data_IF_785466444977
#
_entry.id   IF_785466444977
#
_cell.length_a   1.000
_cell.length_b   1.000
_cell.length_c   1.000
_cell.angle_alpha   90.00
_cell.angle_beta   90.00
_cell.angle_gamma   90.00
#
_symmetry.space_group_name_H-M   'P 1'
#
loop_
_entity.id
_entity.type
_entity.pdbx_description
1 polymer ?
#
# COMPACT_ATOMS: atom_id res chain seq x y z
N UNK A 1 47.31 -35.58 41.54
CA UNK A 1 47.25 -34.91 42.39
C UNK A 1 46.49 -33.56 41.94
N UNK A 2 45.34 -33.41 42.07
CA UNK A 2 44.54 -32.51 41.66
C UNK A 2 45.33 -31.03 41.64
N UNK A 3 45.17 -30.33 40.82
CA UNK A 3 44.99 -28.34 40.52
C UNK A 3 44.28 -27.57 40.00
N UNK A 4 43.98 -27.82 38.99
CA UNK A 4 43.37 -26.95 37.82
C UNK A 4 42.01 -27.56 37.44
N UNK A 5 40.89 -27.37 38.14
CA UNK A 5 39.78 -27.06 38.77
C UNK A 5 39.55 -25.69 38.43
N UNK A 6 38.89 -25.08 37.93
CA UNK A 6 38.46 -23.80 37.84
C UNK A 6 39.09 -22.88 36.69
N UNK A 7 38.59 -22.33 35.34
CA UNK A 7 37.99 -20.75 34.86
C UNK A 7 36.81 -21.64 33.84
N UNK A 8 35.53 -21.62 34.69
CA UNK A 8 34.23 -21.52 33.76
C UNK A 8 34.10 -19.82 33.58
N UNK A 9 34.40 -20.13 32.51
CA UNK A 9 33.18 -18.81 31.80
C UNK A 9 33.21 -18.69 30.54
N UNK A 10 32.66 -19.28 29.62
CA UNK A 10 31.93 -19.03 28.01
C UNK A 10 31.25 -17.45 28.50
N UNK A 11 31.94 -17.16 27.78
CA UNK A 11 31.01 -15.39 27.57
C UNK A 11 30.42 -15.97 26.23
N UNK A 12 28.78 -16.22 26.74
CA UNK A 12 27.99 -15.84 25.99
C UNK A 12 27.93 -14.30 25.90
N UNK A 13 28.36 -13.74 24.44
CA UNK A 13 27.33 -12.62 23.90
C UNK A 13 26.74 -12.79 23.14
N UNK A 14 25.61 -12.64 23.80
CA UNK A 14 24.20 -12.31 23.58
C UNK A 14 23.75 -11.22 22.34
N UNK A 15 24.25 -11.11 21.22
CA UNK A 15 23.95 -10.34 20.14
C UNK A 15 22.61 -9.71 20.43
N UNK A 16 21.98 -9.04 21.18
CA UNK A 16 20.58 -8.75 21.09
C UNK A 16 20.76 -7.74 19.53
N UNK A 17 20.16 -8.64 18.59
CA UNK A 17 20.11 -8.17 17.75
C UNK A 17 18.74 -6.90 17.99
N UNK A 18 18.93 -6.11 17.85
CA UNK A 18 18.02 -4.69 17.57
C UNK A 18 17.50 -4.57 16.30
N UNK A 19 16.42 -5.80 16.60
CA UNK A 19 15.35 -5.87 15.45
C UNK A 19 14.56 -4.82 15.20
N UNK A 20 14.14 -4.14 14.18
CA UNK A 20 13.38 -2.59 14.23
C UNK A 20 12.08 -3.08 14.39
N UNK A 21 11.62 -2.59 14.89
CA UNK A 21 9.87 -2.86 14.95
C UNK A 21 9.41 -2.25 13.89
N UNK A 22 8.23 -2.44 12.95
CA UNK A 22 7.49 -2.12 12.15
C UNK A 22 7.04 -1.15 12.47
N UNK A 23 6.58 0.28 12.15
CA UNK A 23 5.24 0.91 12.59
C UNK A 23 4.33 1.43 11.07
N UNK A 24 3.40 1.73 11.48
CA UNK A 24 2.12 2.19 10.89
C UNK A 24 1.13 3.12 11.47
N UNK A 25 1.87 4.82 10.52
CA UNK A 25 1.61 5.34 11.57
C UNK A 25 -0.22 5.88 10.83
N UNK A 26 -0.15 5.78 9.78
CA UNK A 26 -1.82 6.09 9.10
C UNK A 26 -2.28 5.01 8.29
N UNK A 27 -1.81 4.24 7.62
CA UNK A 27 -2.51 2.56 7.45
C UNK A 27 -1.72 1.86 8.50
N UNK A 28 -2.81 1.15 9.44
CA UNK A 28 -2.58 0.20 10.63
C UNK A 28 -2.35 -1.33 10.15
N UNK A 29 -3.25 -1.57 9.42
CA UNK A 29 -3.17 -3.17 9.00
C UNK A 29 -2.24 -3.36 8.15
N UNK A 30 -1.31 -2.43 6.88
CA UNK A 30 -0.77 -2.55 6.11
C UNK A 30 0.69 -1.29 5.68
N UNK A 31 1.02 -1.79 4.74
CA UNK A 31 2.78 -0.87 4.12
C UNK A 31 3.26 -0.61 5.89
N UNK A 32 3.68 -1.59 6.25
CA UNK A 32 4.56 -1.50 7.69
C UNK A 32 6.17 -0.88 7.00
N UNK A 33 6.64 0.39 7.92
CA UNK A 33 7.81 0.87 7.41
C UNK A 33 8.71 0.59 8.91
N UNK A 34 10.08 0.74 8.22
CA UNK A 34 11.36 0.83 9.54
C UNK A 34 11.66 2.79 9.57
N UNK A 35 12.11 3.29 10.92
CA UNK A 35 12.07 3.93 11.42
C UNK A 35 13.41 4.35 10.60
N UNK A 36 13.80 5.83 10.03
CA UNK A 36 14.96 5.94 9.20
C UNK A 36 15.79 6.93 10.12
N UNK A 37 16.48 6.50 10.86
CA UNK A 37 17.24 7.71 11.81
C UNK A 37 18.54 8.34 10.83
N UNK A 38 19.04 7.20 9.73
CA UNK A 38 20.05 8.21 8.80
C UNK A 38 19.37 8.86 7.48
N UNK A 39 18.18 9.17 7.22
CA UNK A 39 17.43 9.92 6.46
C UNK A 39 17.93 11.22 6.52
N UNK A 40 19.05 11.76 5.56
CA UNK A 40 19.32 13.26 5.52
C UNK A 40 18.34 14.02 4.69
N UNK A 41 17.30 13.27 3.38
CA UNK A 41 16.56 14.10 2.82
C UNK A 41 15.22 13.25 3.18
N UNK A 42 14.03 14.13 3.42
CA UNK A 42 12.87 14.06 4.19
C UNK A 42 11.61 14.55 3.95
N UNK A 43 10.81 14.00 3.94
CA UNK A 43 9.53 14.97 3.36
C UNK A 43 9.61 16.07 3.96
N UNK A 44 9.20 16.89 3.14
CA UNK A 44 8.60 18.45 3.84
C UNK A 44 7.26 18.58 4.36
N UNK A 45 7.14 18.64 5.97
CA UNK A 45 5.66 19.06 6.83
C UNK A 45 4.64 19.71 5.99
N UNK A 46 5.87 20.75 5.87
CA UNK A 46 4.60 22.28 5.21
C UNK A 46 3.93 21.98 3.76
N UNK A 47 4.59 20.74 3.10
CA UNK A 47 4.06 20.34 1.41
C UNK A 47 2.63 19.64 1.57
N UNK A 48 1.89 19.97 0.36
CA UNK A 48 0.63 19.25 0.25
C UNK A 48 1.08 18.30 -0.23
N UNK A 49 1.31 17.26 -0.69
CA UNK A 49 1.23 15.76 -0.96
C UNK A 49 0.73 15.68 -2.01
N UNK A 50 -0.01 16.39 -3.34
CA UNK A 50 -0.80 15.64 -4.54
C UNK A 50 0.02 14.44 -4.93
N UNK A 51 -0.69 13.05 -5.54
CA UNK A 51 -0.13 12.25 -5.87
C UNK A 51 -1.36 11.54 -6.56
N UNK A 52 -1.18 11.10 -7.97
CA UNK A 52 -1.56 10.40 -8.93
C UNK A 52 -1.06 9.27 -9.24
N UNK A 53 -1.43 7.52 -8.47
CA UNK A 53 -0.83 6.38 -8.40
C UNK A 53 -1.47 5.61 -9.98
N UNK A 54 -0.36 5.24 -10.88
CA UNK A 54 -1.16 3.94 -11.54
C UNK A 54 -1.28 3.04 -11.30
N UNK A 55 -1.84 1.87 -10.63
CA UNK A 55 -2.04 0.61 -10.07
C UNK A 55 -1.90 -0.50 -11.79
N UNK A 56 -1.20 -1.10 -12.25
CA UNK A 56 -1.60 -1.83 -13.46
C UNK A 56 -1.37 -3.56 -13.58
N UNK A 57 -0.41 -3.63 -12.89
CA UNK A 57 0.10 -5.40 -12.61
C UNK A 57 -0.86 -5.83 -11.42
N UNK A 58 -1.10 -7.17 -11.40
CA UNK A 58 -1.62 -7.81 -10.87
C UNK A 58 -0.59 -9.03 -10.22
N UNK A 59 -0.83 -9.32 -9.09
CA UNK A 59 0.30 -10.57 -8.21
C UNK A 59 -0.10 -11.68 -8.75
N UNK A 60 0.89 -12.51 -8.69
CA UNK A 60 0.57 -13.77 -9.00
C UNK A 60 -0.36 -14.98 -7.60
N UNK A 61 -0.07 -14.15 -6.62
CA UNK A 61 -0.85 -14.96 -5.38
C UNK A 61 -2.19 -14.35 -5.15
N UNK A 62 -3.55 -14.47 -5.38
CA UNK A 62 -4.80 -14.40 -4.69
C UNK A 62 -5.05 -14.04 -3.70
N UNK A 63 -4.64 -15.15 -2.85
CA UNK A 63 -4.58 -14.90 -1.34
C UNK A 63 -3.83 -13.48 -0.69
N UNK A 64 -2.87 -12.96 -1.18
CA UNK A 64 -2.29 -11.81 -0.63
C UNK A 64 -2.75 -10.58 -1.30
N UNK A 65 -2.55 -9.46 -0.32
CA UNK A 65 -2.54 -8.03 -0.93
C UNK A 65 -1.68 -8.04 -1.92
N UNK A 66 -2.22 -7.42 -3.16
CA UNK A 66 -0.96 -6.81 -4.16
C UNK A 66 0.42 -5.86 -3.88
N UNK A 67 1.50 -6.29 -3.90
CA UNK A 67 2.49 -5.33 -3.54
C UNK A 67 2.60 -4.10 -4.34
N UNK A 68 2.16 -3.68 -5.47
CA UNK A 68 1.20 -2.52 -5.47
C UNK A 68 0.22 -1.62 -4.66
N UNK A 69 -0.36 -2.17 -3.91
CA UNK A 69 -1.35 -1.90 -2.78
C UNK A 69 -0.62 -1.62 -1.49
N UNK A 70 0.05 -2.34 -1.17
CA UNK A 70 0.80 -2.23 0.01
C UNK A 70 2.05 -1.50 -0.25
N UNK A 71 2.33 -0.72 -1.65
CA UNK A 71 3.32 0.39 -1.72
C UNK A 71 2.18 1.25 -1.62
N UNK A 72 0.98 1.93 -1.89
CA UNK A 72 0.16 2.81 -1.25
C UNK A 72 0.11 3.06 0.02
N UNK A 73 0.54 1.88 0.43
CA UNK A 73 -0.28 2.19 2.24
C UNK A 73 1.16 2.84 2.50
N UNK A 74 2.14 1.89 2.13
CA UNK A 74 4.03 2.47 2.50
C UNK A 74 4.35 4.01 2.22
N UNK A 75 3.86 4.02 1.11
CA UNK A 75 3.74 5.62 0.69
C UNK A 75 3.10 6.46 2.04
N UNK A 76 2.10 6.71 2.08
CA UNK A 76 1.36 7.20 3.30
C UNK A 76 1.88 7.24 4.12
N UNK A 77 2.49 6.09 5.14
CA UNK A 77 3.13 6.00 6.18
C UNK A 77 4.42 6.26 6.32
N UNK A 78 5.41 6.82 5.16
CA UNK A 78 6.94 7.09 4.85
C UNK A 78 6.64 8.70 5.39
N UNK A 79 5.15 9.03 4.52
CA UNK A 79 5.67 10.43 4.67
C UNK A 79 4.84 11.02 6.02
N UNK A 80 3.96 9.93 6.91
CA UNK A 80 4.02 10.18 7.88
C UNK A 80 5.06 10.17 9.31
N UNK A 81 5.65 9.35 8.81
CA UNK A 81 7.39 9.35 9.73
C UNK A 81 8.18 10.57 9.57
N UNK A 82 8.00 11.17 8.35
CA UNK A 82 8.75 12.02 7.72
C UNK A 82 8.21 12.83 8.45
N UNK A 83 6.94 13.27 9.19
CA UNK A 83 6.11 14.56 10.01
C UNK A 83 4.93 15.32 9.00
N UNK A 84 4.91 14.63 7.62
CA UNK A 84 3.43 15.30 7.17
C UNK A 84 2.33 14.87 7.55
N UNK A 85 1.31 15.75 8.21
CA UNK A 85 0.21 15.42 8.57
C UNK A 85 -0.56 14.71 7.12
N UNK A 86 -1.47 13.28 7.69
CA UNK A 86 -2.43 12.60 7.13
C UNK A 86 -2.95 13.60 6.00
N UNK A 87 -3.90 14.82 6.50
CA UNK A 87 -4.75 15.30 5.99
C UNK A 87 -4.13 15.90 4.54
N UNK A 88 -2.95 16.45 4.40
CA UNK A 88 -1.94 16.83 3.85
C UNK A 88 -1.68 16.07 2.32
N UNK A 89 -1.69 14.58 2.91
CA UNK A 89 -1.80 13.70 1.46
C UNK A 89 -2.75 13.20 0.63
N UNK A 90 -2.99 14.06 -0.19
CA UNK A 90 -4.01 13.93 -1.40
C UNK A 90 -3.41 12.82 -2.40
N UNK A 91 -3.81 11.34 -2.19
CA UNK A 91 -3.67 10.18 -2.97
C UNK A 91 -4.56 9.63 -3.81
N UNK A 92 -4.22 9.56 -5.16
CA UNK A 92 -5.39 8.72 -6.09
C UNK A 92 -4.95 7.94 -6.54
N UNK A 93 -5.71 6.32 -6.85
CA UNK A 93 -5.45 5.29 -7.54
C UNK A 93 -6.62 5.09 -8.47
N UNK A 94 -5.26 5.07 -10.24
CA UNK A 94 -6.17 4.66 -11.07
C UNK A 94 -5.51 2.94 -11.31
N UNK A 95 -6.64 2.29 -10.65
CA UNK A 95 -6.44 1.00 -10.93
C UNK A 95 -6.82 0.09 -12.35
N UNK A 96 -5.95 -0.78 -13.24
CA UNK A 96 -6.66 -0.99 -14.50
C UNK A 96 -5.47 -2.20 -14.88
N UNK A 97 -5.67 -2.58 -16.01
CA UNK A 97 -4.94 -3.93 -16.31
C UNK A 97 -5.58 -4.89 -15.36
N UNK A 98 -4.24 -5.75 -14.88
CA UNK A 98 -4.49 -7.24 -14.32
C UNK A 98 -4.92 -6.56 -12.81
N UNK A 99 -4.38 -5.49 -12.56
CA UNK A 99 -4.72 -5.18 -11.09
C UNK A 99 -6.38 -4.71 -10.89
N UNK A 100 -7.15 -4.73 -12.04
CA UNK A 100 -8.88 -4.44 -11.73
C UNK A 100 -8.93 -5.80 -11.31
N UNK A 101 -8.78 -6.95 -10.90
CA UNK A 101 -9.53 -7.99 -10.57
C UNK A 101 -9.31 -7.69 -8.56
N UNK A 102 -8.52 -7.01 -8.57
CA UNK A 102 -8.37 -6.61 -6.93
C UNK A 102 -9.79 -5.98 -6.53
N UNK A 103 -10.41 -5.08 -7.21
CA UNK A 103 -11.78 -4.41 -6.83
C UNK A 103 -13.02 -4.95 -7.00
N UNK A 104 -12.54 -6.38 -7.21
CA UNK A 104 -14.04 -6.78 -6.99
C UNK A 104 -14.72 -6.84 -5.72
N UNK A 105 -15.99 -7.50 -5.64
CA UNK A 105 -16.38 -7.29 -4.41
C UNK A 105 -16.22 -8.80 -3.92
N UNK A 106 -15.91 -8.99 -2.47
CA UNK A 106 -16.03 -10.58 -1.39
C UNK A 106 -16.49 -10.91 -2.93
N UNK A 107 -18.05 -11.57 -2.69
CA UNK A 107 -18.42 -12.98 -3.52
C UNK A 107 -17.59 -13.30 -4.87
N UNK A 108 -17.55 -12.02 -5.63
CA UNK A 108 -16.93 -12.33 -7.21
C UNK A 108 -15.62 -12.38 -6.91
N UNK A 109 -14.78 -12.21 -6.33
CA UNK A 109 -13.56 -12.40 -6.42
C UNK A 109 -12.79 -13.71 -5.75
N UNK A 110 -14.35 -14.32 -4.80
CA UNK A 110 -14.31 -15.86 -4.27
C UNK A 110 -14.97 -16.61 -5.56
N UNK A 111 -15.80 -16.31 -6.07
CA UNK A 111 -16.18 -16.89 -6.87
C UNK A 111 -14.86 -17.31 -8.35
N UNK A 112 -14.28 -16.53 -8.56
CA UNK A 112 -13.05 -16.39 -9.75
C UNK A 112 -11.73 -16.75 -8.61
N UNK A 113 -11.60 -16.53 -7.22
CA UNK A 113 -10.20 -16.83 -6.84
C UNK A 113 -10.35 -18.49 -5.66
N UNK A 114 -11.65 -18.49 -5.63
CA UNK A 114 -11.65 -19.52 -4.29
C UNK A 114 -11.55 -19.09 -2.76
N UNK A 115 -11.09 -17.71 -2.96
CA UNK A 115 -10.71 -17.46 -1.49
C UNK A 115 -11.22 -15.25 -1.06
N UNK A 116 -11.73 -15.56 0.08
CA UNK A 116 -12.14 -14.12 0.24
C UNK A 116 -11.33 -13.13 -0.30
N UNK A 117 -11.79 -11.57 -0.61
CA UNK A 117 -10.72 -10.50 -1.44
C UNK A 117 -9.70 -10.14 -0.17
N UNK A 118 -8.42 -10.42 -0.27
CA UNK A 118 -7.82 -9.95 0.49
C UNK A 118 -7.47 -8.34 0.66
N UNK A 119 -7.65 -7.49 -0.34
CA UNK A 119 -7.87 -5.67 -0.82
C UNK A 119 -8.75 -5.58 -0.11
N UNK A 120 -9.70 -5.75 0.26
CA UNK A 120 -10.81 -4.61 0.86
C UNK A 120 -10.67 -4.19 2.02
N UNK A 121 -10.44 -4.89 3.25
CA UNK A 121 -9.73 -4.80 4.71
C UNK A 121 -8.57 -3.17 4.17
N UNK A 122 -7.87 -2.99 2.99
CA UNK A 122 -6.89 -2.66 2.81
C UNK A 122 -7.47 -1.14 1.89
N UNK A 123 -8.36 -1.29 0.82
CA UNK A 123 -9.43 -0.61 0.46
C UNK A 123 -9.72 0.30 1.45
N UNK A 124 -10.33 -0.36 2.53
CA UNK A 124 -11.24 0.65 3.56
C UNK A 124 -10.69 1.29 4.73
N UNK A 125 -9.08 1.09 4.93
CA UNK A 125 -8.20 1.89 5.60
C UNK A 125 -7.74 3.15 4.47
N UNK A 126 -7.50 2.56 3.18
CA UNK A 126 -6.95 3.79 2.59
C UNK A 126 -8.23 4.70 2.32
N UNK A 127 -9.15 4.47 2.08
CA UNK A 127 -10.47 4.89 1.68
C UNK A 127 -10.51 5.75 2.95
N UNK A 128 -10.26 5.32 4.56
CA UNK A 128 -10.60 6.15 5.63
C UNK A 128 -9.28 7.27 6.11
N UNK A 129 -8.11 7.14 4.93
CA UNK A 129 -7.18 7.89 5.07
C UNK A 129 -7.56 9.06 3.89
N UNK A 130 -8.48 8.58 3.25
CA UNK A 130 -8.86 10.16 2.37
C UNK A 130 -8.43 9.82 0.76
N UNK A 131 -8.04 8.17 0.48
CA UNK A 131 -7.65 7.97 -0.61
C UNK A 131 -8.79 7.64 -1.40
N UNK A 132 -8.91 8.44 -3.08
CA UNK A 132 -9.98 7.72 -3.76
C UNK A 132 -9.04 7.05 -4.20
N UNK A 133 -10.00 6.25 -4.76
CA UNK A 133 -9.94 4.46 -5.55
C UNK A 133 -10.55 4.82 -6.98
N UNK A 134 -10.48 4.31 -7.71
CA UNK A 134 -11.14 4.54 -9.38
C UNK A 134 -10.47 3.49 -10.16
N UNK A 135 -11.43 2.73 -10.69
CA UNK A 135 -11.22 1.39 -11.70
C UNK A 135 -11.55 1.96 -12.69
N UNK A 136 -10.51 1.63 -13.61
CA UNK A 136 -10.68 1.33 -15.04
C UNK A 136 -11.91 0.86 -16.00
N UNK A 137 -12.99 2.15 -16.43
CA UNK A 137 -14.25 1.69 -17.13
C UNK A 137 -13.72 0.69 -18.70
N UNK A 138 -12.55 1.10 -18.77
CA UNK A 138 -12.02 0.07 -20.19
C UNK A 138 -11.36 -1.10 -19.81
N UNK A 139 -11.09 -0.89 -18.57
CA UNK A 139 -10.55 -2.65 -17.71
C UNK A 139 -11.21 -3.27 -17.19
N UNK A 140 -12.91 -2.48 -17.06
CA UNK A 140 -13.82 -3.88 -16.28
C UNK A 140 -14.57 -3.79 -17.97
N UNK A 141 -14.96 -3.24 -18.38
CA UNK A 141 -15.63 -3.31 -19.80
C UNK A 141 -14.70 -4.45 -20.97
N UNK A 142 -13.46 -4.50 -20.75
CA UNK A 142 -12.63 -5.30 -21.63
C UNK A 142 -12.43 -6.84 -20.82
N UNK A 143 -12.93 -6.78 -20.18
CA UNK A 143 -12.99 -8.34 -18.86
C UNK A 143 -14.28 -8.83 -18.90
N UNK A 144 -15.08 -8.02 -18.92
CA UNK A 144 -16.97 -8.70 -18.88
C UNK A 144 -16.99 -8.42 -17.31
N UNK A 145 -16.25 -7.41 -16.60
CA UNK A 145 -16.75 -7.59 -15.31
C UNK A 145 -18.17 -6.24 -14.74
N UNK A 146 -18.70 -6.93 -14.03
CA UNK A 146 -19.88 -6.30 -13.97
C UNK A 146 -19.71 -5.32 -12.75
N UNK A 147 -19.84 -4.02 -13.52
CA UNK A 147 -19.22 -2.79 -12.71
C UNK A 147 -20.06 -2.81 -11.36
N UNK A 148 -21.12 -2.87 -10.93
CA UNK A 148 -21.26 -3.11 -9.94
C UNK A 148 -21.43 -3.74 -8.86
N UNK A 149 -20.19 -5.06 -8.94
CA UNK A 149 -19.53 -6.09 -8.33
C UNK A 149 -18.26 -5.74 -7.89
N UNK A 150 -18.25 -4.56 -7.28
CA UNK A 150 -16.78 -3.51 -7.04
C UNK A 150 -17.01 -3.67 -5.61
N UNK A 151 -15.52 -3.90 -4.65
CA UNK A 151 -15.57 -3.72 -3.64
C UNK A 151 -15.71 -2.43 -3.31
N UNK A 152 -16.48 -1.65 -1.84
CA UNK A 152 -17.31 -0.75 -1.34
C UNK A 152 -15.92 0.60 -1.38
N UNK A 153 -16.16 1.72 -1.80
CA UNK A 153 -15.46 2.36 -1.89
C UNK A 153 -14.99 2.76 -3.10
N UNK A 154 -14.30 1.32 -4.04
CA UNK A 154 -14.00 1.47 -4.99
C UNK A 154 -15.15 2.65 -5.97
N UNK A 155 -14.77 3.35 -6.87
CA UNK A 155 -15.46 4.39 -7.76
C UNK A 155 -15.00 3.71 -9.04
N UNK A 156 -15.89 4.19 -10.35
CA UNK A 156 -15.64 3.65 -11.60
C UNK A 156 -15.02 5.13 -12.45
N UNK A 157 -13.87 5.42 -13.02
CA UNK A 157 -13.34 6.39 -13.66
C UNK A 157 -13.38 6.28 -15.34
N UNK A 158 -13.53 7.04 -16.06
CA UNK A 158 -13.62 6.85 -17.86
C UNK A 158 -12.19 5.75 -18.20
N UNK A 159 -11.24 6.50 -17.60
CA UNK A 159 -9.99 5.24 -18.03
C UNK A 159 -8.96 5.47 -16.75
N UNK A 160 -7.51 4.80 -16.79
CA UNK A 160 -6.75 4.74 -16.56
C UNK A 160 -6.57 6.21 -16.47
N UNK A 161 -5.80 6.68 -18.14
CA UNK A 161 -5.27 7.55 -19.29
C UNK A 161 -6.00 9.24 -18.61
N UNK A 162 -7.24 8.60 -18.62
CA UNK A 162 -7.84 10.19 -18.21
C UNK A 162 -8.04 10.53 -16.89
N UNK A 163 -7.84 10.03 -15.75
CA UNK A 163 -7.42 10.02 -14.64
C UNK A 163 -6.05 10.46 -14.47
N UNK A 164 -5.14 9.98 -15.05
CA UNK A 164 -3.78 10.26 -15.28
C UNK A 164 -3.27 11.61 -15.39
N UNK A 165 -3.73 12.28 -16.42
CA UNK A 165 -4.09 13.31 -17.16
C UNK A 165 -4.55 14.43 -16.58
N UNK A 166 -6.04 13.66 -15.84
CA UNK A 166 -6.41 15.05 -15.55
C UNK A 166 -5.78 15.22 -14.19
N UNK A 167 -5.25 14.69 -13.39
CA UNK A 167 -4.85 15.15 -11.74
C UNK A 167 -3.31 15.36 -12.16
N UNK A 168 -2.67 14.76 -13.07
CA UNK A 168 -1.52 15.38 -13.19
C UNK A 168 -1.71 17.18 -13.74
N UNK A 169 -2.83 17.48 -14.52
CA UNK A 169 -2.63 18.59 -14.67
C UNK A 169 -3.82 19.32 -13.42
N UNK A 170 -3.95 18.79 -12.29
CA UNK A 170 -4.68 19.40 -11.17
C UNK A 170 -3.16 19.70 -10.29
N UNK A 171 -2.23 19.50 -10.99
CA UNK A 171 -0.51 19.34 -9.83
C UNK A 171 -0.46 18.31 -9.34
N UNK A 172 -0.96 17.05 -9.35
CA UNK A 172 -0.52 15.95 -9.12
C UNK A 172 0.60 15.31 -9.91
N UNK A 173 1.52 15.11 -8.77
CA UNK A 173 3.18 14.36 -8.98
C UNK A 173 1.94 12.45 -9.82
N UNK A 174 2.64 12.24 -10.67
CA UNK A 174 2.24 10.88 -11.19
C UNK A 174 3.30 9.86 -10.97
N UNK A 175 3.32 8.91 -10.04
CA UNK A 175 3.81 7.72 -9.62
C UNK A 175 3.38 6.43 -10.40
N UNK A 176 3.94 5.33 -10.60
CA UNK A 176 3.10 4.26 -11.07
C UNK A 176 3.60 2.49 -10.00
N UNK A 177 2.96 1.71 -9.75
CA UNK A 177 3.31 1.08 -8.79
C UNK A 177 2.46 -0.25 -9.70
#
# INVERSE_FOLDING_TARGET
>A
MNKYLFAFAALLIVNIGFSQEKINPIIKGYGGIIDAPFAVEKPDPKLEYKIVIDIATGDADPKAVMYSLENVARLLNLHAMGGVPAKNMKVVLAIHGQAIWSTLDNDTYKAKYGVDNPHIPLFKELEGAGVKLFACSQSILGRDIDHTKLAPGIKVATSMLSTLTTYQLKGYAALKF
#
